data_IF_463432319473
#
_entry.id   IF_463432319473
#
_cell.length_a   1.000
_cell.length_b   1.000
_cell.length_c   1.000
_cell.angle_alpha   90.00
_cell.angle_beta   90.00
_cell.angle_gamma   90.00
#
_symmetry.space_group_name_H-M   'P 1'
#
loop_
_entity.id
_entity.type
_entity.pdbx_description
1 polymer ?
#
# COMPACT_ATOMS: atom_id res chain seq x y z
N UNK A 1 -45.69 8.69 -37.54
CA UNK A 1 -45.05 9.56 -36.32
C UNK A 1 -45.07 8.28 -35.11
N UNK A 2 -44.59 7.12 -34.88
CA UNK A 2 -44.82 6.78 -33.96
C UNK A 2 -43.68 6.94 -32.37
N UNK A 3 -44.97 7.50 -31.22
CA UNK A 3 -44.08 7.94 -30.26
C UNK A 3 -43.60 6.88 -29.06
N UNK A 4 -41.89 6.23 -28.95
CA UNK A 4 -41.51 5.32 -28.08
C UNK A 4 -41.24 6.21 -27.01
N UNK A 5 -42.68 5.06 -26.00
CA UNK A 5 -42.34 5.22 -24.68
C UNK A 5 -41.13 5.15 -24.16
N UNK A 6 -40.39 5.65 -23.36
CA UNK A 6 -39.24 4.77 -22.77
C UNK A 6 -39.49 3.79 -21.78
N UNK A 7 -39.62 3.05 -20.97
CA UNK A 7 -40.05 1.77 -19.91
C UNK A 7 -38.78 1.98 -19.76
N UNK A 8 -38.23 3.15 -18.77
CA UNK A 8 -37.37 3.12 -17.65
C UNK A 8 -37.55 1.88 -16.67
N UNK A 9 -36.46 1.09 -16.77
CA UNK A 9 -37.12 -0.02 -15.90
C UNK A 9 -37.26 0.48 -13.95
N UNK A 10 -37.75 0.17 -13.33
CA UNK A 10 -38.58 0.60 -12.18
C UNK A 10 -37.44 -0.48 -11.17
N UNK A 11 -35.84 -0.85 -11.58
CA UNK A 11 -35.09 -1.32 -11.01
C UNK A 11 -33.93 -0.96 -9.62
N UNK A 12 -33.81 0.58 -10.38
CA UNK A 12 -32.96 1.28 -9.43
C UNK A 12 -33.62 2.09 -8.39
N UNK A 13 -34.49 1.97 -8.47
CA UNK A 13 -35.00 3.00 -7.17
C UNK A 13 -34.42 1.92 -5.64
N UNK A 14 -33.11 1.61 -5.50
CA UNK A 14 -32.46 1.81 -4.16
C UNK A 14 -33.11 2.66 -3.27
N UNK A 15 -34.17 2.14 -2.67
CA UNK A 15 -34.64 3.17 -1.62
C UNK A 15 -33.28 3.83 -0.92
N UNK A 16 -32.34 4.57 -1.12
CA UNK A 16 -30.86 4.75 -0.17
C UNK A 16 -31.61 5.20 1.19
N UNK A 17 -32.04 4.01 1.72
CA UNK A 17 -32.09 3.98 2.98
C UNK A 17 -31.14 4.34 3.64
N UNK A 18 -30.60 5.59 4.71
CA UNK A 18 -29.48 5.95 5.45
C UNK A 18 -28.94 4.81 6.19
N UNK A 19 -27.45 4.79 5.73
CA UNK A 19 -27.16 3.32 6.39
C UNK A 19 -27.87 2.93 7.93
N UNK A 20 -27.70 2.12 8.85
CA UNK A 20 -27.70 1.72 9.98
C UNK A 20 -27.04 2.45 10.53
N UNK A 21 -25.55 2.61 10.71
CA UNK A 21 -24.76 3.54 11.04
C UNK A 21 -24.83 5.30 10.81
N UNK A 22 -25.55 5.61 10.05
CA UNK A 22 -25.88 7.51 9.73
C UNK A 22 -27.19 7.66 10.08
N UNK A 23 -28.09 6.46 10.47
CA UNK A 23 -28.96 6.73 11.41
C UNK A 23 -28.97 6.51 13.03
N UNK A 24 -28.01 5.52 13.03
CA UNK A 24 -27.65 5.43 14.82
C UNK A 24 -26.71 7.21 15.40
N UNK A 25 -26.41 7.29 14.17
CA UNK A 25 -25.63 8.87 14.05
C UNK A 25 -25.91 9.92 14.11
N UNK A 26 -27.51 9.99 13.41
CA UNK A 26 -28.59 10.76 13.53
C UNK A 26 -29.41 10.97 15.05
N UNK A 27 -29.89 9.61 15.51
CA UNK A 27 -30.25 9.51 16.85
C UNK A 27 -28.99 9.91 18.14
N UNK A 28 -28.10 9.63 17.58
CA UNK A 28 -27.32 10.72 18.55
C UNK A 28 -27.42 11.91 18.86
N UNK A 29 -27.78 12.76 17.47
CA UNK A 29 -28.76 14.15 17.46
C UNK A 29 -29.52 14.53 18.30
N UNK A 30 -30.83 13.36 18.69
CA UNK A 30 -31.97 13.16 19.84
C UNK A 30 -31.28 13.12 20.50
N UNK A 31 -30.98 12.00 21.22
CA UNK A 31 -30.36 11.99 22.52
C UNK A 31 -29.85 12.62 23.78
N UNK A 32 -30.35 14.23 23.13
CA UNK A 32 -30.02 15.00 24.12
C UNK A 32 -29.02 15.45 24.90
N UNK A 33 -28.82 16.27 25.83
CA UNK A 33 -27.99 16.80 26.46
C UNK A 33 -27.31 15.40 27.40
N UNK A 34 -27.34 14.57 27.02
CA UNK A 34 -26.87 13.28 28.22
C UNK A 34 -25.63 12.69 27.29
N UNK A 35 -24.61 12.87 27.62
CA UNK A 35 -23.52 12.58 27.44
C UNK A 35 -23.10 11.17 27.12
N UNK A 36 -23.71 10.04 28.07
CA UNK A 36 -23.33 9.27 28.18
C UNK A 36 -24.38 7.67 27.30
N UNK A 37 -25.40 8.21 27.02
CA UNK A 37 -26.50 8.15 25.84
C UNK A 37 -25.68 8.43 24.49
N UNK A 38 -25.65 9.93 24.32
CA UNK A 38 -25.05 9.92 23.01
C UNK A 38 -23.32 9.02 22.49
N UNK A 39 -22.81 8.68 23.83
CA UNK A 39 -21.64 7.62 23.27
C UNK A 39 -21.95 6.15 23.59
N UNK A 40 -22.97 5.89 23.87
CA UNK A 40 -23.69 4.53 23.78
C UNK A 40 -24.06 4.42 21.96
N UNK A 41 -25.16 5.71 21.71
CA UNK A 41 -25.55 5.58 20.52
C UNK A 41 -24.60 5.57 19.55
N UNK A 42 -23.56 6.73 19.48
CA UNK A 42 -21.87 6.38 18.40
C UNK A 42 -21.45 5.18 18.50
N UNK A 43 -21.41 4.41 19.76
CA UNK A 43 -20.53 2.95 19.93
C UNK A 43 -21.42 2.06 19.11
N UNK A 44 -22.59 1.93 19.01
CA UNK A 44 -23.49 1.23 18.46
C UNK A 44 -23.45 1.57 16.93
N UNK A 45 -23.45 2.87 16.47
CA UNK A 45 -23.17 3.05 15.18
C UNK A 45 -21.68 2.94 14.65
N UNK A 46 -20.46 2.84 14.83
CA UNK A 46 -19.32 2.47 15.06
C UNK A 46 -19.32 0.90 14.36
N UNK A 47 -20.14 0.40 15.87
CA UNK A 47 -19.81 -1.35 15.50
C UNK A 47 -21.05 -1.54 14.29
N UNK A 48 -21.99 -1.08 14.14
CA UNK A 48 -22.57 -1.43 12.81
C UNK A 48 -22.04 -0.87 11.10
N UNK A 49 -21.28 0.02 11.49
CA UNK A 49 -20.44 0.03 10.30
C UNK A 49 -20.11 -1.22 9.59
N UNK A 50 -20.00 -0.94 8.60
CA UNK A 50 -19.49 -2.18 7.20
C UNK A 50 -18.42 -1.73 6.51
N UNK A 51 -18.16 -0.20 6.18
CA UNK A 51 -17.32 0.42 5.67
C UNK A 51 -16.63 1.25 5.85
N UNK A 52 -15.21 1.92 5.68
CA UNK A 52 -14.53 2.69 6.33
C UNK A 52 -15.14 4.26 5.94
N UNK A 53 -15.85 4.25 4.73
CA UNK A 53 -16.74 6.00 4.65
C UNK A 53 -17.82 5.90 5.77
N UNK A 54 -18.12 4.45 5.85
CA UNK A 54 -19.59 4.69 7.33
C UNK A 54 -19.46 4.45 8.14
N UNK A 55 -17.87 4.20 9.06
CA UNK A 55 -17.35 4.37 9.95
C UNK A 55 -16.65 5.90 10.06
N UNK A 56 -16.23 6.77 9.35
CA UNK A 56 -15.93 7.88 9.09
C UNK A 56 -17.00 8.85 8.88
N UNK A 57 -18.46 8.56 8.70
CA UNK A 57 -19.72 9.27 9.06
C UNK A 57 -19.90 9.66 10.39
N UNK A 58 -19.42 8.16 11.16
CA UNK A 58 -19.85 8.23 12.22
C UNK A 58 -19.25 9.06 13.52
N UNK A 59 -17.99 9.90 12.66
CA UNK A 59 -17.37 10.82 13.35
C UNK A 59 -17.84 12.03 13.35
N UNK A 60 -17.68 12.86 14.31
CA UNK A 60 -18.59 14.14 14.27
C UNK A 60 -17.71 15.22 13.40
N UNK A 61 -18.61 15.96 13.16
CA UNK A 61 -17.99 16.86 11.54
C UNK A 61 -17.26 17.47 11.81
N UNK A 62 -17.43 18.62 13.03
CA UNK A 62 -15.27 18.84 13.47
C UNK A 62 -14.47 18.28 13.33
N UNK A 63 -14.49 16.82 13.88
CA UNK A 63 -13.20 16.07 13.53
C UNK A 63 -13.02 14.94 12.26
N UNK A 64 -14.18 14.86 11.43
CA UNK A 64 -14.01 13.92 10.38
C UNK A 64 -12.97 14.04 9.50
N UNK A 65 -12.56 15.46 9.27
CA UNK A 65 -11.51 15.75 8.33
C UNK A 65 -9.85 15.34 8.56
N UNK A 66 -10.00 16.05 10.26
CA UNK A 66 -8.71 15.66 10.75
C UNK A 66 -8.51 14.09 10.87
N UNK A 67 -9.41 12.96 11.50
CA UNK A 67 -9.42 12.16 12.00
C UNK A 67 -9.59 11.60 10.91
N UNK A 68 -10.49 11.15 9.57
CA UNK A 68 -10.54 10.64 8.48
C UNK A 68 -8.81 10.44 7.63
N UNK A 69 -8.08 10.90 7.75
CA UNK A 69 -6.72 11.26 6.72
C UNK A 69 -6.17 10.02 7.57
N UNK A 70 -6.22 10.03 8.96
CA UNK A 70 -4.98 8.89 10.11
C UNK A 70 -6.48 7.52 9.73
N UNK A 71 -7.41 6.99 9.74
CA UNK A 71 -7.87 5.71 9.61
C UNK A 71 -7.58 5.58 8.07
N UNK A 72 -7.79 6.01 7.34
CA UNK A 72 -7.32 5.78 5.68
C UNK A 72 -5.60 5.30 6.01
N UNK A 73 -4.99 6.61 6.28
CA UNK A 73 -3.41 5.80 6.27
C UNK A 73 -3.42 4.30 6.80
N UNK A 74 -3.72 4.24 8.34
CA UNK A 74 -3.60 2.58 8.86
C UNK A 74 -4.42 2.11 7.86
N UNK A 75 -5.28 1.93 7.03
CA UNK A 75 -5.92 0.83 6.41
C UNK A 75 -4.85 0.56 5.45
N UNK A 76 -4.05 1.54 4.97
CA UNK A 76 -3.11 1.39 3.86
C UNK A 76 -1.70 0.71 4.05
N UNK A 77 -1.11 1.34 5.60
CA UNK A 77 -0.10 0.61 6.25
C UNK A 77 -0.75 -0.77 6.31
N UNK A 78 -1.93 -1.17 6.63
CA UNK A 78 -1.97 -2.77 6.92
C UNK A 78 -1.79 -3.04 5.41
N UNK A 79 -2.38 -2.46 4.19
CA UNK A 79 -1.93 -3.20 3.18
C UNK A 79 -0.74 -3.65 2.79
N UNK A 80 0.07 -2.47 3.13
CA UNK A 80 1.37 -2.37 3.19
C UNK A 80 2.00 -4.03 3.84
N UNK A 81 1.92 -4.00 5.14
CA UNK A 81 1.93 -5.02 6.24
C UNK A 81 2.06 -6.12 5.14
N UNK A 82 0.37 -6.93 4.57
CA UNK A 82 0.16 -7.47 4.33
C UNK A 82 0.93 -7.95 2.63
N UNK A 83 1.10 -7.10 1.92
CA UNK A 83 1.82 -7.12 0.74
C UNK A 83 3.48 -7.24 1.28
N UNK A 84 3.95 -7.16 2.35
CA UNK A 84 5.37 -7.63 2.98
C UNK A 84 5.42 -8.78 3.37
N UNK A 85 4.56 -9.07 4.18
CA UNK A 85 4.36 -10.55 4.76
C UNK A 85 3.92 -11.60 3.52
N UNK A 86 3.67 -11.27 2.34
CA UNK A 86 3.35 -12.35 0.95
C UNK A 86 4.98 -12.17 0.67
N UNK A 87 5.67 -11.39 0.22
CA UNK A 87 6.66 -11.29 -0.04
C UNK A 87 8.38 -12.13 0.78
N UNK A 88 8.00 -11.82 1.92
CA UNK A 88 8.75 -11.88 2.51
C UNK A 88 8.73 -14.15 2.77
N UNK A 89 7.26 -14.44 2.35
CA UNK A 89 7.14 -15.75 2.16
C UNK A 89 7.72 -16.06 1.12
N UNK A 90 7.25 -15.29 0.15
CA UNK A 90 7.80 -15.82 -1.45
C UNK A 90 9.50 -15.36 -1.48
N UNK A 91 10.33 -15.08 -0.20
CA UNK A 91 11.30 -15.03 -0.48
C UNK A 91 12.13 -16.33 0.30
N UNK A 92 11.44 -16.71 1.48
CA UNK A 92 11.21 -18.09 2.13
C UNK A 92 11.37 -18.94 0.85
N UNK A 93 10.00 -19.33 0.63
CA UNK A 93 9.83 -20.12 -1.01
C UNK A 93 11.45 -20.20 -1.54
N UNK A 94 11.53 -19.36 -1.89
CA UNK A 94 13.20 -19.43 -3.12
C UNK A 94 14.14 -19.57 -2.36
N UNK A 95 14.50 -19.80 -1.28
CA UNK A 95 15.42 -19.96 -0.16
C UNK A 95 15.64 -21.43 0.12
N UNK A 96 14.51 -21.83 0.45
CA UNK A 96 14.28 -23.29 0.34
C UNK A 96 14.20 -24.33 -0.87
N UNK A 97 14.08 -23.69 -2.55
CA UNK A 97 13.95 -24.40 -3.23
C UNK A 97 15.47 -23.87 -3.68
N UNK A 98 16.46 -23.28 -3.48
CA UNK A 98 17.66 -22.91 -4.08
C UNK A 98 17.59 -21.94 -5.02
N UNK A 99 16.48 -21.47 -5.13
CA UNK A 99 15.66 -20.55 -6.67
C UNK A 99 16.35 -19.45 -6.17
N UNK A 100 16.12 -18.37 -7.40
CA UNK A 100 16.49 -16.78 -6.94
C UNK A 100 15.39 -16.44 -7.57
N UNK A 101 14.82 -14.94 -6.43
CA UNK A 101 13.66 -14.30 -7.47
C UNK A 101 14.40 -13.26 -8.94
N UNK A 102 13.47 -13.29 -9.69
CA UNK A 102 13.70 -12.82 -10.70
C UNK A 102 14.61 -11.54 -11.10
N UNK A 103 14.67 -10.53 -9.90
CA UNK A 103 15.75 -9.43 -9.75
C UNK A 103 17.06 -9.86 -9.04
N UNK A 104 17.34 -10.62 -8.46
CA UNK A 104 18.44 -11.47 -8.25
C UNK A 104 19.00 -12.63 -9.25
N UNK A 105 18.19 -13.01 -9.92
CA UNK A 105 18.59 -14.32 -10.71
C UNK A 105 18.74 -13.57 -11.98
N UNK A 106 18.26 -12.16 -12.49
CA UNK A 106 18.73 -11.30 -13.64
C UNK A 106 20.51 -10.68 -13.84
N UNK A 107 20.93 -11.00 -12.55
CA UNK A 107 22.21 -10.71 -12.36
C UNK A 107 23.16 -10.95 -13.21
N UNK A 108 23.75 -10.12 -14.24
CA UNK A 108 24.30 -11.30 -15.30
C UNK A 108 25.88 -11.71 -14.68
N UNK A 109 26.18 -13.29 -14.73
CA UNK A 109 27.30 -13.56 -14.44
C UNK A 109 28.43 -13.24 -15.44
N UNK A 110 29.32 -12.85 -14.89
CA UNK A 110 30.51 -12.40 -15.43
C UNK A 110 30.94 -13.17 -16.47
N UNK A 111 31.42 -14.44 -15.47
CA UNK A 111 32.34 -15.43 -16.24
C UNK A 111 31.58 -16.40 -17.02
N UNK A 112 30.51 -16.32 -17.03
CA UNK A 112 29.44 -17.45 -17.84
C UNK A 112 30.34 -17.41 -19.16
N UNK A 113 30.28 -15.94 -20.12
CA UNK A 113 30.93 -15.81 -21.37
C UNK A 113 32.46 -15.68 -21.53
N UNK A 114 32.84 -16.52 -20.32
CA UNK A 114 34.61 -16.41 -20.53
C UNK A 114 35.03 -17.90 -21.32
N UNK A 115 35.21 -17.84 -22.71
CA UNK A 115 35.74 -19.10 -23.01
C UNK A 115 37.58 -19.01 -23.34
N UNK A 116 37.82 -20.09 -22.17
CA UNK A 116 39.13 -20.03 -22.20
C UNK A 116 40.14 -21.10 -23.67
N UNK A 117 41.53 -20.16 -23.80
CA UNK A 117 41.82 -20.46 -25.26
C UNK A 117 42.45 -21.97 -24.78
N UNK A 118 42.26 -22.44 -25.97
CA UNK A 118 43.03 -24.25 -26.12
C UNK A 118 44.58 -24.14 -25.50
N UNK A 119 45.16 -23.54 -24.97
CA UNK A 119 47.00 -23.58 -24.75
C UNK A 119 46.50 -22.99 -23.07
N UNK A 120 45.43 -22.82 -22.37
CA UNK A 120 45.39 -22.37 -20.73
C UNK A 120 43.70 -22.99 -20.56
N UNK A 121 43.52 -23.98 -21.40
CA UNK A 121 42.19 -24.32 -20.91
C UNK A 121 42.19 -24.82 -19.46
N UNK A 122 42.83 -26.09 -19.46
CA UNK A 122 43.09 -27.24 -17.89
C UNK A 122 43.50 -25.66 -17.12
N UNK A 123 44.08 -25.03 -16.71
CA UNK A 123 44.35 -23.66 -15.29
C UNK A 123 42.95 -23.27 -15.62
N UNK A 124 42.80 -22.06 -16.44
CA UNK A 124 41.71 -21.64 -16.52
C UNK A 124 40.29 -22.24 -16.11
N UNK A 125 39.86 -23.16 -16.62
CA UNK A 125 38.75 -23.69 -16.31
C UNK A 125 38.48 -23.96 -14.42
N UNK A 126 39.35 -24.05 -14.05
CA UNK A 126 39.41 -24.09 -12.50
C UNK A 126 39.37 -23.01 -11.63
N UNK A 127 39.48 -22.09 -12.00
CA UNK A 127 39.64 -20.88 -11.48
C UNK A 127 38.05 -20.00 -12.45
N UNK A 128 37.58 -20.47 -13.43
CA UNK A 128 36.40 -19.81 -14.15
C UNK A 128 35.24 -20.73 -13.11
N UNK A 129 35.55 -22.03 -12.60
CA UNK A 129 34.55 -23.01 -11.97
C UNK A 129 34.23 -22.37 -10.14
N UNK A 130 35.36 -22.10 -10.13
CA UNK A 130 35.75 -21.26 -8.82
C UNK A 130 34.78 -19.53 -8.52
N UNK A 131 35.19 -19.01 -9.80
CA UNK A 131 34.50 -17.62 -10.57
C UNK A 131 33.02 -18.09 -9.75
N UNK A 132 32.77 -18.65 -10.80
CA UNK A 132 31.30 -19.44 -10.61
C UNK A 132 30.43 -19.48 -9.55
N UNK A 133 31.42 -20.23 -8.73
CA UNK A 133 30.54 -20.99 -7.44
C UNK A 133 30.60 -19.19 -6.42
N UNK A 134 31.52 -18.66 -6.39
CA UNK A 134 31.56 -16.99 -5.66
C UNK A 134 30.80 -16.78 -6.31
N UNK A 135 30.34 -16.37 -7.81
CA UNK A 135 29.36 -15.81 -8.06
C UNK A 135 27.48 -16.10 -7.57
N UNK A 136 27.28 -17.32 -7.47
CA UNK A 136 26.60 -18.21 -6.76
C UNK A 136 26.25 -18.05 -5.39
N UNK A 137 27.37 -17.94 -4.18
CA UNK A 137 27.34 -17.79 -3.11
C UNK A 137 27.27 -16.01 -3.06
N UNK A 138 27.45 -15.32 -3.66
CA UNK A 138 26.83 -13.55 -3.56
C UNK A 138 25.55 -13.85 -3.91
N UNK A 139 25.32 -14.43 -4.87
CA UNK A 139 23.50 -14.57 -5.28
C UNK A 139 22.53 -14.91 -3.92
N UNK A 140 23.29 -15.88 -3.01
CA UNK A 140 22.37 -16.18 -1.46
C UNK A 140 22.96 -15.23 -1.17
N UNK A 141 24.03 -15.01 -0.59
CA UNK A 141 24.11 -13.85 0.14
C UNK A 141 23.58 -12.23 0.25
N UNK A 142 23.28 -12.08 -1.10
CA UNK A 142 22.14 -11.23 -1.83
C UNK A 142 20.83 -11.43 -1.41
N UNK A 143 20.67 -12.92 -1.66
CA UNK A 143 18.81 -12.99 -0.32
C UNK A 143 18.80 -12.83 0.93
N UNK A 144 19.77 -13.33 1.36
CA UNK A 144 19.41 -13.55 2.76
C UNK A 144 19.77 -11.87 3.20
N UNK A 145 20.26 -11.21 2.85
CA UNK A 145 20.31 -9.46 2.91
C UNK A 145 19.01 -8.85 2.84
N UNK A 146 18.31 -9.14 1.64
CA UNK A 146 17.06 -8.85 1.17
C UNK A 146 15.76 -9.42 1.83
N UNK A 147 16.17 -10.61 2.57
CA UNK A 147 15.25 -11.20 3.39
C UNK A 147 15.33 -10.76 4.61
N UNK A 148 16.47 -10.18 5.13
CA UNK A 148 16.80 -9.57 6.51
C UNK A 148 16.04 -7.93 6.34
N UNK A 149 16.59 -7.17 5.51
CA UNK A 149 15.78 -6.22 5.36
C UNK A 149 14.09 -6.37 5.26
N UNK A 150 13.30 -6.75 4.30
CA UNK A 150 11.81 -7.06 5.00
C UNK A 150 11.21 -7.53 6.14
N UNK A 151 12.24 -8.43 7.02
CA UNK A 151 11.76 -8.60 7.81
C UNK A 151 11.88 -7.39 8.96
N UNK A 152 13.09 -6.78 8.70
CA UNK A 152 13.35 -4.97 9.31
C UNK A 152 11.55 -4.41 9.16
N UNK A 153 11.18 -4.41 8.08
CA UNK A 153 10.04 -3.78 7.27
C UNK A 153 8.90 -4.21 8.04
N UNK A 154 8.98 -5.58 7.81
CA UNK A 154 7.80 -6.17 8.36
C UNK A 154 7.59 -5.80 10.63
N UNK A 155 8.32 -5.91 10.76
CA UNK A 155 8.85 -5.37 12.24
C UNK A 155 8.14 -3.90 12.55
N UNK A 156 8.79 -3.21 11.77
CA UNK A 156 8.34 -2.10 11.51
C UNK A 156 6.70 -1.81 11.19
N UNK A 157 6.11 -2.01 10.34
CA UNK A 157 5.09 -2.52 9.62
C UNK A 157 4.16 -2.58 10.60
N UNK A 158 3.90 -4.14 11.58
CA UNK A 158 4.09 -4.40 12.75
C UNK A 158 3.26 -3.53 13.62
N UNK A 159 4.33 -3.17 14.26
CA UNK A 159 4.92 -1.61 15.34
C UNK A 159 3.42 -0.48 14.74
N UNK A 160 3.55 -0.33 13.54
CA UNK A 160 2.84 0.84 13.49
C UNK A 160 0.99 0.52 13.16
N UNK A 161 0.88 -0.89 13.06
CA UNK A 161 -0.43 -1.63 12.97
C UNK A 161 -0.92 -1.92 14.55
N UNK A 162 0.17 -1.61 15.37
CA UNK A 162 -0.61 -1.80 16.80
C UNK A 162 -1.80 -1.25 17.43
N UNK A 163 -3.09 -1.34 18.12
CA UNK A 163 -3.86 -0.44 18.11
C UNK A 163 -3.76 0.65 19.21
N UNK A 164 -2.49 0.50 19.91
CA UNK A 164 -2.14 1.43 21.23
C UNK A 164 -1.32 2.64 19.75
N UNK A 165 -0.66 2.33 18.36
CA UNK A 165 0.30 3.55 18.17
C UNK A 165 -1.27 3.70 16.76
N UNK A 166 -2.31 3.04 17.01
CA UNK A 166 -3.45 4.18 16.10
C UNK A 166 -4.58 5.29 17.03
N UNK A 167 -4.34 4.52 18.02
CA UNK A 167 -5.09 5.26 19.21
C UNK A 167 -4.53 6.76 19.72
N UNK A 168 -3.69 6.01 19.92
CA UNK A 168 -1.86 7.72 20.45
C UNK A 168 -2.23 8.96 19.22
N UNK A 169 -2.19 8.21 17.78
CA UNK A 169 -2.43 9.06 16.39
C UNK A 169 -3.12 9.53 16.53
N UNK A 170 -4.06 9.18 17.15
CA UNK A 170 -5.66 9.92 16.62
C UNK A 170 -6.14 10.69 17.90
N UNK A 171 -5.90 10.28 19.47
CA UNK A 171 -5.71 11.42 20.66
C UNK A 171 -4.80 12.27 20.36
N UNK A 172 -3.52 12.30 19.58
CA UNK A 172 -2.62 13.57 18.92
C UNK A 172 -3.18 14.52 18.38
N UNK A 173 -3.42 13.87 17.38
CA UNK A 173 -4.67 14.55 16.21
C UNK A 173 -5.48 15.62 17.04
N UNK A 174 -6.55 15.46 17.68
CA UNK A 174 -7.48 15.71 18.71
C UNK A 174 -6.85 17.07 19.56
N UNK A 175 -5.83 16.26 20.08
CA UNK A 175 -4.99 17.44 21.13
C UNK A 175 -4.40 18.66 20.43
N UNK A 176 -4.02 18.52 19.12
CA UNK A 176 -3.10 19.41 18.41
C UNK A 176 -3.99 20.21 17.81
N UNK A 177 -5.79 20.00 17.16
CA UNK A 177 -6.45 20.73 16.94
C UNK A 177 -7.41 21.67 18.10
N UNK A 178 -7.19 20.82 19.46
CA UNK A 178 -7.48 21.90 20.48
C UNK A 178 -6.53 22.92 20.92
N UNK A 179 -5.44 22.51 20.92
CA UNK A 179 -4.20 23.65 21.00
C UNK A 179 -4.15 24.83 19.81
N UNK A 180 -4.34 23.92 18.59
CA UNK A 180 -4.90 25.29 17.51
C UNK A 180 -6.33 25.89 17.58
N UNK A 181 -6.48 25.65 18.09
CA UNK A 181 -8.64 26.50 18.80
C UNK A 181 -8.32 27.24 19.55
N UNK A 182 -7.59 26.91 20.51
CA UNK A 182 -7.25 27.73 22.26
C UNK A 182 -6.08 28.84 21.23
N UNK A 183 -5.21 28.68 20.86
CA UNK A 183 -4.92 29.42 20.31
C UNK A 183 -5.24 30.58 19.05
N UNK A 184 -5.93 30.55 18.29
CA UNK A 184 -6.56 31.15 17.58
C UNK A 184 -7.88 31.97 18.34
N UNK A 185 -8.20 31.46 19.14
CA UNK A 185 -9.36 32.26 20.20
C UNK A 185 -8.50 33.40 20.71
N UNK A 186 -7.69 33.33 20.88
CA UNK A 186 -6.77 34.47 21.26
C UNK A 186 -7.07 35.51 22.43
N UNK A 187 -6.53 36.17 23.02
CA UNK A 187 -6.67 36.49 24.51
C UNK A 187 -6.90 38.02 23.71
N UNK A 188 -8.15 38.68 23.65
CA UNK A 188 -8.61 39.71 23.14
C UNK A 188 -8.42 40.71 24.71
N UNK A 189 -7.09 41.18 24.41
CA UNK A 189 -7.45 42.53 25.46
C UNK A 189 -8.00 43.81 24.58
N UNK A 190 -9.00 44.25 25.05
CA UNK A 190 -9.25 45.05 25.15
C UNK A 190 -9.28 46.38 25.95
N UNK A 191 -8.81 47.50 25.36
CA UNK A 191 -8.16 48.46 25.63
C UNK A 191 -9.38 49.36 26.59
N UNK A 192 -9.32 49.08 28.02
CA UNK A 192 -10.68 50.01 28.86
C UNK A 192 -10.64 51.19 28.27
N UNK A 193 -11.77 51.97 28.16
CA UNK A 193 -12.01 53.22 27.65
C UNK A 193 -12.36 53.62 29.18
N UNK A 194 -12.21 53.27 30.75
CA UNK A 194 -11.88 53.10 31.72
C UNK A 194 -10.62 54.02 32.19
N UNK A 195 -11.08 54.87 33.19
CA UNK A 195 -9.90 55.97 33.73
C UNK A 195 -8.99 55.36 34.27
N UNK A 196 -8.37 53.99 34.45
CA UNK A 196 -7.15 53.29 34.95
C UNK A 196 -6.55 53.21 33.91
N UNK A 197 -6.64 53.43 32.83
CA UNK A 197 -5.90 52.90 31.37
C UNK A 197 -5.45 50.85 31.68
N UNK A 198 -6.11 50.41 32.45
CA UNK A 198 -5.41 49.20 32.22
C UNK A 198 -6.20 48.51 31.48
N UNK A 199 -5.40 47.36 30.26
CA UNK A 199 -6.08 46.14 29.46
C UNK A 199 -6.90 45.62 30.36
N UNK A 200 -8.16 45.47 29.99
CA UNK A 200 -9.01 44.85 30.16
C UNK A 200 -8.60 43.64 29.49
N UNK A 201 -8.61 42.33 30.26
CA UNK A 201 -8.60 41.28 29.11
C UNK A 201 -9.72 40.51 29.26
N UNK A 202 -10.24 40.54 28.06
CA UNK A 202 -11.76 40.17 27.59
C UNK A 202 -11.38 38.30 27.08
N UNK A 203 -10.80 37.34 28.06
CA UNK A 203 -10.66 36.10 27.53
C UNK A 203 -12.16 35.69 26.75
N UNK A 204 -11.62 35.48 25.87
CA UNK A 204 -12.66 34.47 25.07
C UNK A 204 -12.98 32.71 25.32
N UNK A 205 -13.44 32.66 26.36
CA UNK A 205 -13.99 31.35 26.82
C UNK A 205 -14.23 30.20 25.29
N UNK A 206 -13.77 29.32 25.45
CA UNK A 206 -14.04 28.60 24.51
C UNK A 206 -15.62 27.87 24.90
N UNK A 207 -16.69 28.13 24.13
CA UNK A 207 -18.32 27.48 24.64
C UNK A 207 -17.38 25.96 24.97
N UNK A 208 -18.62 25.24 26.15
CA UNK A 208 -18.15 24.21 27.12
C UNK A 208 -18.33 22.79 26.00
N UNK A 209 -19.35 23.03 25.21
CA UNK A 209 -19.53 22.15 23.79
C UNK A 209 -18.37 21.75 22.76
N UNK A 210 -17.64 22.62 23.21
CA UNK A 210 -16.24 21.68 21.90
C UNK A 210 -15.35 21.31 23.05
N UNK A 211 -15.09 21.46 24.15
CA UNK A 211 -14.45 20.62 25.22
C UNK A 211 -14.93 19.25 25.49
N UNK A 212 -16.27 19.63 25.52
CA UNK A 212 -17.07 18.34 25.84
C UNK A 212 -17.10 17.22 24.66
N UNK A 213 -17.30 17.95 23.00
CA UNK A 213 -17.05 17.08 21.99
C UNK A 213 -15.38 16.40 21.79
N UNK A 214 -14.68 16.96 22.53
CA UNK A 214 -13.44 16.69 22.50
C UNK A 214 -12.91 15.33 23.11
N UNK A 215 -13.60 15.55 24.52
CA UNK A 215 -13.38 14.68 25.27
C UNK A 215 -14.68 13.08 25.17
N UNK A 216 -15.47 13.63 24.56
CA UNK A 216 -16.39 12.31 23.90
C UNK A 216 -15.44 11.70 22.74
N UNK A 217 -14.93 12.41 21.45
CA UNK A 217 -14.04 11.82 20.37
C UNK A 217 -13.02 11.21 20.81
N UNK A 218 -12.37 11.61 22.04
CA UNK A 218 -11.22 10.99 22.62
C UNK A 218 -11.64 9.50 23.33
N UNK A 219 -12.66 9.83 24.07
CA UNK A 219 -13.24 8.15 24.52
C UNK A 219 -13.66 7.19 23.20
N UNK A 220 -13.94 8.00 22.20
CA UNK A 220 -14.56 7.50 20.74
C UNK A 220 -13.21 6.86 20.15
N UNK A 221 -11.75 7.08 20.27
CA UNK A 221 -10.87 7.06 19.32
C UNK A 221 -9.97 5.81 19.96
N UNK A 222 -9.85 4.77 20.98
CA UNK A 222 -9.83 3.61 20.75
C UNK A 222 -10.81 2.60 20.18
N UNK A 223 -12.36 2.75 20.14
CA UNK A 223 -13.35 2.53 19.35
C UNK A 223 -13.24 2.29 17.70
N UNK A 224 -12.91 3.26 17.12
CA UNK A 224 -12.82 4.07 15.71
C UNK A 224 -11.27 3.12 15.24
N UNK A 225 -10.28 3.00 16.34
CA UNK A 225 -9.06 2.04 16.13
C UNK A 225 -9.17 0.72 15.93
N UNK A 226 -10.23 0.14 17.11
CA UNK A 226 -10.50 -1.22 16.74
C UNK A 226 -11.28 -1.46 15.72
N UNK A 227 -12.45 -0.76 15.32
CA UNK A 227 -13.32 -1.00 14.29
C UNK A 227 -12.33 -1.11 12.83
N UNK A 228 -11.64 -0.01 12.81
CA UNK A 228 -10.44 0.15 11.19
C UNK A 228 -10.09 -1.44 10.98
N UNK A 229 -9.39 -1.87 12.28
CA UNK A 229 -8.52 -3.20 11.99
C UNK A 229 -9.85 -4.83 11.90
N UNK A 230 -11.04 -4.24 12.36
CA UNK A 230 -11.48 -5.27 11.96
C UNK A 230 -11.89 -5.63 10.69
N UNK A 231 -11.87 -3.69 9.73
CA UNK A 231 -12.66 -4.28 8.07
C UNK A 231 -11.27 -4.91 7.62
N UNK A 232 -10.22 -5.19 8.18
CA UNK A 232 -8.82 -5.80 7.47
C UNK A 232 -8.62 -7.37 8.13
N UNK A 233 -9.37 -7.88 9.09
CA UNK A 233 -9.23 -8.82 10.10
C UNK A 233 -9.35 -9.99 8.54
N UNK A 234 -10.56 -9.69 7.74
CA UNK A 234 -11.05 -10.95 6.69
C UNK A 234 -10.02 -10.78 5.68
N UNK A 235 -9.20 -9.52 5.47
CA UNK A 235 -7.97 -9.82 4.27
C UNK A 235 -6.70 -10.49 4.89
N UNK A 236 -6.43 -9.71 5.89
CA UNK A 236 -5.13 -10.53 7.00
C UNK A 236 -5.24 -12.25 6.75
N UNK A 237 -6.23 -12.62 7.51
CA UNK A 237 -6.73 -14.10 7.48
C UNK A 237 -6.92 -14.82 5.86
N UNK A 238 -7.27 -14.49 5.11
CA UNK A 238 -7.11 -14.73 4.06
C UNK A 238 -5.59 -14.46 3.41
N UNK A 239 -4.47 -13.86 3.63
CA UNK A 239 -3.48 -13.33 3.51
C UNK A 239 -2.59 -14.44 4.45
N UNK A 240 -2.45 -14.82 5.61
CA UNK A 240 -2.30 -15.92 6.41
C UNK A 240 -2.09 -17.04 5.97
N UNK A 241 -3.50 -17.47 5.82
CA UNK A 241 -3.97 -18.77 4.91
C UNK A 241 -2.67 -19.39 3.66
N UNK A 242 -2.73 -18.15 2.72
CA UNK A 242 -1.87 -18.18 1.97
C UNK A 242 -0.66 -18.54 2.14
N UNK A 243 0.14 -17.60 3.46
CA UNK A 243 1.35 -17.77 3.32
C UNK A 243 1.59 -19.46 4.16
N UNK A 244 0.96 -19.47 5.05
CA UNK A 244 1.04 -21.14 5.47
C UNK A 244 0.71 -22.03 4.56
N UNK A 245 -0.13 -22.08 3.55
CA UNK A 245 -0.30 -23.03 1.75
C UNK A 245 1.22 -23.17 1.37
N UNK A 246 1.81 -21.96 1.61
CA UNK A 246 3.08 -21.46 0.69
C UNK A 246 4.26 -22.33 1.35
N UNK A 247 4.40 -21.98 2.98
CA UNK A 247 5.11 -23.04 4.05
C UNK A 247 5.13 -24.41 3.63
N UNK A 248 3.82 -24.99 3.88
CA UNK A 248 3.48 -26.69 3.48
C UNK A 248 4.05 -26.99 2.29
N UNK A 249 3.83 -25.82 1.38
CA UNK A 249 4.68 -26.70 0.18
C UNK A 249 5.85 -26.36 0.35
N UNK A 250 6.85 -25.99 0.70
CA UNK A 250 8.24 -25.53 0.97
C UNK A 250 8.66 -26.85 2.08
N UNK A 251 7.78 -27.03 2.75
CA UNK A 251 8.39 -28.44 3.65
C UNK A 251 8.22 -29.62 3.00
N UNK A 252 7.15 -29.67 2.56
CA UNK A 252 6.65 -31.20 1.76
C UNK A 252 7.60 -31.08 0.35
N UNK A 253 7.57 -30.21 -0.40
CA UNK A 253 9.03 -30.33 -1.84
C UNK A 253 10.52 -30.59 -0.87
N UNK A 254 10.82 -30.43 0.42
CA UNK A 254 11.98 -30.65 0.85
C UNK A 254 11.70 -32.11 1.13
N UNK A 255 10.93 -32.74 1.83
CA UNK A 255 10.78 -34.05 1.81
C UNK A 255 10.85 -34.82 0.71
N UNK A 256 10.35 -34.83 -0.45
CA UNK A 256 9.28 -35.45 -1.61
C UNK A 256 10.78 -35.94 -2.61
N UNK A 257 12.34 -35.59 -2.21
CA UNK A 257 13.65 -35.68 -3.12
C UNK A 257 14.68 -36.76 -2.65
N UNK A 258 13.81 -38.06 -1.68
CA UNK A 258 14.42 -39.17 -0.95
C UNK A 258 13.80 -40.23 -2.30
N UNK A 259 12.95 -39.69 -3.04
CA UNK A 259 13.08 -40.95 -4.56
C UNK A 259 14.63 -41.22 -4.78
N UNK A 260 14.72 -42.37 -4.43
CA UNK A 260 15.79 -43.35 -5.28
C UNK A 260 15.93 -42.73 -6.92
N UNK A 261 16.75 -42.18 -7.71
CA UNK A 261 17.02 -41.55 -8.92
C UNK A 261 16.10 -43.05 -9.87
N UNK A 262 15.16 -42.92 -10.46
CA UNK A 262 14.57 -43.90 -10.89
C UNK A 262 15.57 -44.46 -12.31
N UNK A 263 16.50 -45.80 -11.74
CA UNK A 263 17.02 -46.82 -12.34
C UNK A 263 16.58 -46.43 -13.91
N UNK A 264 17.90 -45.98 -14.55
CA UNK A 264 18.23 -45.57 -16.29
C UNK A 264 16.48 -46.68 -17.24
N UNK A 265 16.54 -48.01 -16.63
CA UNK A 265 15.63 -49.20 -16.98
C UNK A 265 13.95 -48.59 -16.77
N UNK A 266 13.41 -47.73 -15.15
CA UNK A 266 12.35 -47.28 -15.10
C UNK A 266 12.20 -46.27 -15.86
N UNK A 267 13.19 -44.98 -16.16
CA UNK A 267 12.91 -43.76 -16.97
C UNK A 267 12.47 -43.94 -18.33
N UNK A 268 13.23 -45.26 -19.40
CA UNK A 268 13.26 -45.97 -20.41
C UNK A 268 11.69 -46.31 -20.24
N UNK A 269 11.30 -47.05 -19.64
CA UNK A 269 9.74 -48.03 -19.54
C UNK A 269 9.17 -46.78 -19.08
N UNK A 270 9.11 -45.80 -18.26
CA UNK A 270 8.27 -44.87 -18.38
C UNK A 270 7.99 -43.87 -20.10
N UNK A 271 9.14 -43.45 -20.49
CA UNK A 271 9.06 -42.73 -21.49
C UNK A 271 8.72 -43.49 -23.12
N UNK A 272 9.29 -44.99 -23.02
CA UNK A 272 7.95 -45.94 -24.00
C UNK A 272 6.71 -45.85 -24.05
N UNK A 273 6.31 -45.90 -22.43
CA UNK A 273 4.68 -45.81 -21.90
C UNK A 273 4.15 -44.52 -22.51
N UNK A 274 4.61 -43.67 -22.62
CA UNK A 274 4.15 -42.01 -22.79
C UNK A 274 4.02 -42.25 -24.56
N UNK A 275 5.20 -42.17 -24.74
CA UNK A 275 5.31 -42.57 -26.58
C UNK A 275 3.91 -43.66 -27.14
N UNK A 276 3.55 -44.43 -26.48
CA UNK A 276 2.61 -45.56 -26.87
C UNK A 276 1.35 -44.88 -26.45
N UNK A 277 1.25 -44.16 -25.30
CA UNK A 277 0.05 -43.20 -24.91
C UNK A 277 0.06 -42.17 -26.25
N UNK A 278 0.38 -41.18 -26.37
CA UNK A 278 0.81 -40.10 -27.70
C UNK A 278 0.81 -41.13 -28.83
N UNK A 279 1.32 -42.40 -29.40
CA UNK A 279 0.57 -42.57 -30.28
C UNK A 279 -0.89 -43.29 -30.51
N UNK A 280 -1.37 -43.66 -29.37
CA UNK A 280 -2.96 -44.22 -29.09
C UNK A 280 -3.42 -42.74 -29.44
N UNK A 281 -3.34 -41.64 -28.79
CA UNK A 281 -4.29 -40.60 -28.96
C UNK A 281 -3.97 -40.01 -30.25
N UNK A 282 -2.57 -40.00 -31.03
CA UNK A 282 -2.66 -39.57 -32.52
C UNK A 282 -3.31 -40.38 -33.65
N UNK A 283 -3.50 -41.83 -33.22
CA UNK A 283 -4.45 -42.62 -33.97
C UNK A 283 -6.30 -42.17 -33.68
N UNK A 284 -6.34 -41.64 -32.49
CA UNK A 284 -7.75 -41.27 -31.99
C UNK A 284 -8.28 -40.47 -33.06
N UNK A 285 -7.55 -39.37 -32.90
CA UNK A 285 -7.73 -38.03 -33.23
C UNK A 285 -7.62 -38.25 -34.77
N UNK A 286 -6.63 -39.05 -35.78
CA UNK A 286 -6.89 -39.08 -37.08
C UNK A 286 -8.02 -39.78 -37.46
N UNK A 287 -8.65 -40.59 -36.26
CA UNK A 287 -10.16 -41.28 -37.13
C UNK A 287 -11.26 -40.65 -36.69
N UNK A 288 -10.98 -39.30 -35.97
CA UNK A 288 -11.96 -38.38 -35.60
C UNK A 288 -12.42 -37.65 -36.88
N UNK A 289 -11.21 -37.31 -37.77
CA UNK A 289 -11.16 -36.36 -38.51
C UNK A 289 -11.74 -37.28 -39.90
N UNK A 290 -12.02 -38.12 -40.00
CA UNK A 290 -12.56 -39.30 -41.31
C UNK A 290 -14.05 -38.55 -41.72
N UNK A 291 -15.21 -37.91 -40.59
CA UNK A 291 -15.89 -37.50 -40.60
C UNK A 291 -16.94 -35.95 -40.40
N UNK A 292 -16.44 -35.08 -41.28
CA UNK A 292 -16.74 -33.60 -41.38
C UNK A 292 -17.85 -34.12 -42.31
N UNK A 293 -19.02 -33.29 -41.89
CA UNK A 293 -19.83 -33.44 -43.57
C UNK A 293 -19.45 -32.25 -44.40
N UNK A 294 -19.19 -32.15 -45.53
CA UNK A 294 -19.06 -31.19 -46.44
C UNK A 294 -20.33 -30.46 -46.43
N UNK A 295 -19.93 -28.99 -45.56
CA UNK A 295 -21.17 -28.26 -45.24
C UNK A 295 -20.91 -27.37 -46.59
N UNK A 296 -22.08 -27.66 -47.64
CA UNK A 296 -22.08 -26.77 -48.89
C UNK A 296 -22.03 -25.46 -48.54
N UNK A 297 -20.88 -24.46 -48.68
CA UNK A 297 -21.01 -23.17 -48.71
C UNK A 297 -21.40 -22.76 -50.07
N UNK A 298 -22.90 -22.34 -50.30
CA UNK A 298 -23.16 -21.43 -50.65
C UNK A 298 -22.79 -19.86 -50.72
N UNK A 299 -22.53 -18.85 -52.00
CA UNK A 299 -21.91 -18.11 -51.56
C UNK A 299 -23.01 -16.33 -51.24
N UNK A 300 -22.02 -15.87 -50.45
CA UNK A 300 -22.65 -14.64 -49.81
C UNK A 300 -20.86 -14.01 -49.30
N UNK A 301 -20.27 -13.07 -50.04
CA UNK A 301 -19.05 -12.89 -49.69
C UNK A 301 -19.81 -11.04 -49.38
N UNK A 302 -19.44 -11.06 -47.76
CA UNK A 302 -19.89 -8.94 -47.62
C UNK A 302 -18.44 -8.71 -48.00
N UNK A 303 -18.56 -7.51 -48.13
CA UNK A 303 -17.38 -6.56 -49.02
C UNK A 303 -16.74 -5.98 -47.40
N UNK A 304 -15.18 -5.73 -47.79
CA UNK A 304 -14.65 -5.54 -46.90
C UNK A 304 -14.88 -4.42 -45.93
N UNK A 305 -15.06 -3.87 -44.31
CA UNK A 305 -15.36 -3.03 -44.50
C UNK A 305 -13.93 -2.44 -43.93
N UNK A 306 -13.99 -1.04 -44.18
CA UNK A 306 -12.56 0.00 -44.03
C UNK A 306 -12.39 0.00 -42.59
N UNK A 307 -11.05 -0.08 -41.79
CA UNK A 307 -10.36 0.31 -41.01
C UNK A 307 -11.36 1.63 -40.34
N UNK A 308 -11.82 1.66 -39.46
CA UNK A 308 -12.42 3.17 -38.73
C UNK A 308 -11.04 3.87 -38.44
N UNK A 309 -10.76 5.48 -38.81
CA UNK A 309 -9.63 5.88 -38.30
C UNK A 309 -9.76 6.46 -37.26
N UNK A 310 -8.77 5.82 -36.05
CA UNK A 310 -8.57 6.01 -35.16
C UNK A 310 -8.04 7.26 -35.27
N UNK A 311 -9.10 8.29 -34.32
CA UNK A 311 -8.76 9.44 -33.41
C UNK A 311 -7.36 9.45 -32.57
N UNK A 312 -6.45 9.61 -32.77
CA UNK A 312 -4.82 9.41 -32.51
C UNK A 312 -5.42 11.19 -31.89
N UNK A 313 -5.52 11.35 -30.73
CA UNK A 313 -5.40 12.24 -29.66
C UNK A 313 -4.08 12.36 -29.66
N UNK A 314 -3.51 13.38 -30.69
CA UNK A 314 -1.97 13.69 -30.01
C UNK A 314 -1.42 14.49 -29.37
N UNK A 315 -0.53 13.91 -28.22
CA UNK A 315 -0.16 14.63 -27.20
C UNK A 315 0.58 15.30 -27.58
N UNK A 316 0.67 16.42 -27.19
CA UNK A 316 1.78 17.80 -27.25
C UNK A 316 3.25 17.49 -26.74
N UNK A 317 3.99 17.51 -27.72
CA UNK A 317 5.69 17.53 -27.85
C UNK A 317 6.21 18.15 -26.77
N UNK A 318 6.60 18.34 -25.74
CA UNK A 318 7.42 19.25 -24.94
C UNK A 318 8.42 20.00 -26.15
N UNK A 319 8.22 21.41 -25.83
CA UNK A 319 8.88 22.14 -26.70
C UNK A 319 10.64 22.58 -26.06
N UNK A 320 11.52 21.75 -26.40
CA UNK A 320 12.80 22.71 -26.30
C UNK A 320 12.36 23.95 -26.44
N UNK A 321 12.88 25.02 -25.49
CA UNK A 321 13.51 25.70 -25.65
C UNK A 321 14.91 26.39 -25.07
N UNK A 322 15.31 26.34 -26.45
CA UNK A 322 17.14 26.78 -26.41
C UNK A 322 17.53 28.11 -27.16
N UNK A 323 18.33 28.88 -26.51
CA UNK A 323 18.72 30.28 -27.08
C UNK A 323 17.86 31.49 -26.78
N UNK A 324 17.75 32.62 -26.39
CA UNK A 324 19.17 33.15 -25.38
C UNK A 324 19.39 34.43 -26.51
N UNK A 325 18.92 35.91 -26.07
CA UNK A 325 19.79 36.81 -26.13
C UNK A 325 19.70 38.04 -24.79
N UNK A 326 20.62 38.47 -24.30
CA UNK A 326 20.81 39.60 -23.47
C UNK A 326 19.84 40.84 -23.78
N UNK A 327 19.91 41.62 -22.74
CA UNK A 327 20.48 42.97 -22.65
C UNK A 327 20.94 43.39 -21.55
N UNK A 328 22.04 43.89 -21.35
CA UNK A 328 23.35 44.39 -19.90
C UNK A 328 22.16 45.59 -19.99
N UNK A 329 22.16 45.70 -18.60
CA UNK A 329 22.53 46.83 -17.26
C UNK A 329 22.58 46.53 -15.97
N UNK A 330 23.22 46.85 -15.21
CA UNK A 330 24.29 47.84 -14.68
C UNK A 330 24.02 48.08 -13.21
N UNK A 331 24.30 47.18 -12.32
CA UNK A 331 24.89 48.14 -10.93
C UNK A 331 25.62 47.68 -10.36
N UNK A 332 26.84 48.17 -10.26
CA UNK A 332 27.81 47.42 -9.40
C UNK A 332 27.25 48.38 -7.63
N UNK A 333 27.87 47.30 -7.14
CA UNK A 333 28.24 47.80 -5.68
C UNK A 333 28.43 46.95 -4.39
N UNK A 334 29.66 46.64 -3.26
CA UNK A 334 30.49 46.36 -3.45
C UNK A 334 30.36 45.43 -2.13
N UNK A 335 31.35 44.01 -2.07
CA UNK A 335 31.85 43.41 -1.25
C UNK A 335 32.44 44.45 -0.07
N UNK A 336 32.39 44.35 1.17
CA UNK A 336 32.90 44.71 2.27
C UNK A 336 33.18 43.25 3.32
N UNK A 337 34.79 42.66 3.13
CA UNK A 337 35.45 41.88 4.13
C UNK A 337 36.03 42.71 5.14
N UNK A 338 35.89 42.44 6.78
CA UNK A 338 36.45 42.59 7.74
C UNK A 338 35.33 42.62 8.40
N UNK A 339 36.00 42.27 9.59
CA UNK A 339 36.84 41.58 10.59
C UNK A 339 36.38 40.76 12.41
N UNK A 340 37.85 40.48 12.64
CA UNK A 340 38.13 38.95 13.67
C UNK A 340 37.29 39.96 15.06
N UNK A 341 37.37 38.55 15.77
CA UNK A 341 37.55 38.65 17.27
C UNK A 341 36.30 39.36 18.38
N UNK A 342 36.05 37.97 19.00
CA UNK A 342 35.92 38.26 20.59
C UNK A 342 35.11 37.30 20.94
N UNK A 343 35.49 36.20 21.67
CA UNK A 343 34.58 35.31 22.40
C UNK A 343 33.88 35.98 23.87
N UNK A 344 33.23 36.00 24.61
CA UNK A 344 32.57 35.77 25.99
C UNK A 344 33.55 34.76 27.02
N UNK A 345 34.33 35.28 28.33
CA UNK A 345 34.69 34.76 29.47
C UNK A 345 33.94 33.90 30.28
N UNK A 346 33.89 32.68 30.78
CA UNK A 346 33.43 31.77 31.57
C UNK A 346 32.53 32.36 32.85
N UNK A 347 31.90 32.69 33.67
CA UNK A 347 31.59 33.33 34.86
C UNK A 347 31.40 32.29 36.24
N UNK A 348 32.31 32.44 36.89
CA UNK A 348 32.77 31.32 38.05
C UNK A 348 31.20 32.04 38.89
N UNK A 349 30.54 31.33 39.34
CA UNK A 349 29.43 31.59 40.55
C UNK A 349 29.95 31.00 42.21
N UNK A 350 30.39 31.79 43.14
CA UNK A 350 30.90 31.13 44.28
C UNK A 350 29.93 30.93 45.60
N UNK A 351 30.19 29.80 46.35
CA UNK A 351 29.25 29.52 47.41
C UNK A 351 29.34 30.87 48.00
N UNK A 352 27.90 30.82 48.60
CA UNK A 352 28.41 31.10 50.60
C UNK A 352 27.02 29.72 51.26
#
# INVERSE_FOLDING_TARGET
MASSSSSATRKDIFVRGASPAALAAASAGLAGKDKDNVFTVIQHAIGAASSMDELIHTITVRFRDLVSPVLRNALDVNGKLNTAKKTLAGLGTNKTSGTFPSYIDSMNNPFAKLQPCKETKATVATAISEANTWFNLQKEAALDKVIALKEIEVEHLEKLCLLSSLEDSLIKVLDDDWAATLRGLGVTTVKGGGLSGDPIVIEKSVPAFFKDDLDLAKRLAPIWAAKVWDFTRVRSRKTLALIEKKKDLASNAAEEMDVDPPTEADRIAELEKQVKEFKLHNKRAGQAKGKQPQQKKSAARPPPRKPASQNRVSKPKPRRKNSGNAPATGNKRPRTASGAQSGPKGKKGRKN
#
